data_IF_288300311224
#
_entry.id   IF_288300311224
#
_cell.length_a   1.000
_cell.length_b   1.000
_cell.length_c   1.000
_cell.angle_alpha   90.00
_cell.angle_beta   90.00
_cell.angle_gamma   90.00
#
_symmetry.space_group_name_H-M   'P 1'
#
loop_
_entity.id
_entity.type
_entity.pdbx_description
1 polymer ?
#
# COMPACT_ATOMS: atom_id res chain seq x y z
N UNK A 1 -9.22 -39.83 -18.54
CA UNK A 1 -10.01 -38.79 -16.96
C UNK A 1 -9.45 -37.80 -17.10
N UNK A 2 -7.80 -38.24 -16.65
CA UNK A 2 -6.56 -36.67 -17.09
C UNK A 2 -6.26 -36.19 -17.96
N UNK A 3 -6.23 -36.74 -19.28
CA UNK A 3 -6.42 -35.55 -20.65
C UNK A 3 -7.48 -34.48 -20.44
N UNK A 4 -8.46 -34.89 -20.10
CA UNK A 4 -9.96 -33.78 -20.30
C UNK A 4 -9.64 -32.73 -18.57
N UNK A 5 -9.16 -32.99 -18.13
CA UNK A 5 -8.66 -32.42 -16.87
C UNK A 5 -7.84 -31.45 -17.38
N UNK A 6 -6.90 -31.78 -17.64
CA UNK A 6 -5.50 -31.46 -18.37
C UNK A 6 -6.19 -30.14 -19.32
N UNK A 7 -7.07 -30.83 -20.06
CA UNK A 7 -7.46 -29.82 -21.08
C UNK A 7 -8.20 -28.43 -20.50
N UNK A 8 -9.36 -29.12 -20.23
CA UNK A 8 -9.77 -28.01 -19.06
C UNK A 8 -9.22 -27.33 -17.99
N UNK A 9 -8.24 -27.40 -17.56
CA UNK A 9 -7.18 -26.50 -16.50
C UNK A 9 -6.46 -25.31 -17.57
N UNK A 10 -6.42 -25.79 -18.68
CA UNK A 10 -5.52 -25.21 -19.38
C UNK A 10 -6.47 -24.10 -20.24
N UNK A 11 -7.87 -24.25 -20.26
CA UNK A 11 -8.55 -23.31 -20.89
C UNK A 11 -8.88 -22.35 -19.85
N UNK A 12 -9.15 -22.68 -18.55
CA UNK A 12 -9.30 -21.75 -17.70
C UNK A 12 -8.43 -21.06 -17.45
N UNK A 13 -7.20 -21.34 -17.58
CA UNK A 13 -5.54 -20.56 -17.42
C UNK A 13 -5.50 -19.66 -18.39
N UNK A 14 -6.35 -19.98 -19.65
CA UNK A 14 -6.24 -19.16 -21.13
C UNK A 14 -6.94 -17.87 -20.79
N UNK A 15 -8.50 -18.07 -20.07
CA UNK A 15 -9.53 -17.00 -19.80
C UNK A 15 -8.96 -16.51 -18.53
N UNK A 16 -8.29 -16.58 -17.82
CA UNK A 16 -7.63 -16.07 -16.81
C UNK A 16 -7.06 -14.72 -17.36
N UNK A 17 -6.10 -15.78 -17.76
CA UNK A 17 -4.78 -14.99 -18.46
C UNK A 17 -5.26 -13.71 -19.54
N UNK A 18 -6.52 -13.87 -20.20
CA UNK A 18 -6.92 -12.84 -21.04
C UNK A 18 -7.99 -12.25 -19.93
N UNK A 19 -8.94 -12.42 -19.40
CA UNK A 19 -9.34 -11.39 -18.63
C UNK A 19 -8.36 -10.57 -17.25
N UNK A 20 -7.26 -11.14 -17.13
CA UNK A 20 -6.01 -10.19 -16.64
C UNK A 20 -5.60 -9.26 -17.20
N UNK A 21 -5.33 -9.46 -18.35
CA UNK A 21 -5.07 -8.54 -19.43
C UNK A 21 -5.78 -7.49 -20.09
N UNK A 22 -6.95 -7.87 -20.42
CA UNK A 22 -8.25 -6.86 -20.35
C UNK A 22 -8.41 -6.23 -19.13
N UNK A 23 -7.98 -6.32 -17.48
CA UNK A 23 -8.50 -5.12 -16.38
C UNK A 23 -7.14 -4.59 -16.58
N UNK A 24 -6.06 -5.27 -17.23
CA UNK A 24 -5.18 -4.62 -17.27
C UNK A 24 -4.94 -3.01 -18.23
N UNK A 25 -5.64 -3.34 -19.05
CA UNK A 25 -5.74 -1.98 -20.29
C UNK A 25 -6.71 -1.04 -20.04
N UNK A 26 -7.98 -2.10 -19.48
CA UNK A 26 -9.16 -0.93 -18.40
C UNK A 26 -8.61 -0.21 -18.02
N UNK A 27 -7.52 -0.40 -16.65
CA UNK A 27 -7.11 0.04 -15.27
C UNK A 27 -5.71 1.12 -16.09
N UNK A 28 -5.53 0.53 -17.38
CA UNK A 28 -4.14 1.58 -17.66
C UNK A 28 -5.31 3.02 -18.14
N UNK A 29 -6.06 2.32 -19.34
CA UNK A 29 -6.71 3.74 -20.03
C UNK A 29 -7.47 4.51 -18.88
N UNK A 30 -8.11 3.55 -17.69
CA UNK A 30 -8.85 4.58 -16.31
C UNK A 30 -7.80 6.01 -15.91
N UNK A 31 -6.35 5.12 -15.98
CA UNK A 31 -5.40 6.19 -14.75
C UNK A 31 -5.05 7.02 -16.50
N UNK A 32 -4.92 6.65 -17.00
CA UNK A 32 -4.92 7.88 -18.19
C UNK A 32 -5.83 8.77 -18.45
N UNK A 33 -6.68 8.33 -18.65
CA UNK A 33 -8.04 9.39 -18.54
C UNK A 33 -8.21 10.14 -17.35
N UNK A 34 -7.84 9.89 -16.18
CA UNK A 34 -7.47 10.45 -14.36
C UNK A 34 -6.54 11.10 -14.89
N UNK A 35 -5.44 10.89 -15.62
CA UNK A 35 -4.31 11.48 -15.43
C UNK A 35 -4.79 13.10 -16.40
N UNK A 36 -5.61 12.59 -17.67
CA UNK A 36 -5.75 13.83 -18.53
C UNK A 36 -6.85 14.68 -17.94
N UNK A 37 -7.65 14.23 -17.05
CA UNK A 37 -8.82 14.66 -16.04
C UNK A 37 -7.91 15.85 -15.35
N UNK A 38 -7.39 15.12 -14.62
CA UNK A 38 -6.31 15.75 -13.70
C UNK A 38 -5.28 16.72 -13.36
N UNK A 39 -4.86 17.03 -14.93
CA UNK A 39 -3.92 18.12 -16.01
C UNK A 39 -5.53 19.02 -16.29
N UNK A 40 -6.24 18.53 -16.74
CA UNK A 40 -7.68 19.41 -17.21
C UNK A 40 -7.76 20.48 -15.91
N UNK A 41 -8.00 19.92 -14.37
CA UNK A 41 -8.75 20.31 -13.35
C UNK A 41 -7.68 21.23 -12.89
N UNK A 42 -6.05 20.89 -12.87
CA UNK A 42 -5.23 21.86 -12.06
C UNK A 42 -4.97 22.82 -13.44
N UNK A 43 -5.40 22.93 -14.58
CA UNK A 43 -4.98 24.05 -15.34
C UNK A 43 -6.20 25.03 -15.79
N UNK A 44 -7.70 24.25 -14.94
CA UNK A 44 -9.05 25.01 -14.38
C UNK A 44 -8.42 25.69 -12.95
N UNK A 45 -7.98 25.12 -12.26
CA UNK A 45 -7.77 25.23 -10.99
C UNK A 45 -7.00 26.68 -11.05
N UNK A 46 -5.38 26.49 -11.88
CA UNK A 46 -4.65 27.70 -11.72
C UNK A 46 -5.29 28.71 -12.45
N UNK A 47 -6.44 28.53 -13.55
CA UNK A 47 -7.60 29.66 -14.33
C UNK A 47 -8.14 30.56 -13.62
N UNK A 48 -8.69 29.27 -12.43
CA UNK A 48 -9.79 29.80 -10.74
C UNK A 48 -8.76 30.75 -10.02
N UNK A 49 -7.81 30.08 -9.81
CA UNK A 49 -6.84 30.81 -8.43
C UNK A 49 -6.42 32.00 -9.28
N UNK A 50 -5.92 32.66 -10.19
CA UNK A 50 -5.38 33.86 -10.84
C UNK A 50 -7.09 34.80 -10.76
N UNK A 51 -7.97 34.05 -10.28
CA UNK A 51 -9.33 35.53 -10.19
C UNK A 51 -9.72 35.10 -9.00
N UNK A 52 -9.14 34.51 -7.56
CA UNK A 52 -9.54 34.13 -6.51
C UNK A 52 -8.94 34.74 -5.71
N UNK A 53 -9.02 36.13 -4.52
CA UNK A 53 -8.38 36.40 -4.11
C UNK A 53 -8.08 35.64 -2.48
N UNK A 54 -6.55 35.71 -2.22
CA UNK A 54 -6.29 34.46 -1.44
C UNK A 54 -6.85 34.05 -0.31
N UNK A 55 -8.18 34.69 -0.10
CA UNK A 55 -8.49 34.31 1.70
C UNK A 55 -9.82 33.51 1.24
N UNK A 56 -10.35 32.90 0.37
CA UNK A 56 -11.63 32.14 0.17
C UNK A 56 -11.17 30.47 0.48
N UNK A 57 -9.97 30.00 0.79
CA UNK A 57 -9.45 28.66 0.55
C UNK A 57 -10.11 27.86 2.04
N UNK A 58 -10.57 29.23 2.75
CA UNK A 58 -10.30 28.78 4.38
C UNK A 58 -11.86 28.14 4.94
N UNK A 59 -13.00 28.07 4.17
CA UNK A 59 -13.90 27.79 4.35
C UNK A 59 -14.36 26.13 4.35
N UNK A 60 -14.41 25.51 5.66
CA UNK A 60 -14.76 24.66 5.80
C UNK A 60 -16.06 23.87 4.53
N UNK A 61 -16.83 24.56 4.04
CA UNK A 61 -17.64 24.27 3.34
C UNK A 61 -17.26 24.00 1.61
N UNK A 62 -16.25 25.27 1.75
CA UNK A 62 -15.47 25.27 0.39
C UNK A 62 -14.87 23.71 0.29
N UNK A 63 -14.37 23.53 1.41
CA UNK A 63 -13.01 22.18 0.91
C UNK A 63 -14.22 20.53 1.05
N UNK A 64 -15.38 20.96 1.77
CA UNK A 64 -15.97 19.65 1.91
C UNK A 64 -16.57 19.48 0.49
N UNK A 65 -17.25 20.29 0.00
CA UNK A 65 -16.91 20.66 -1.81
C UNK A 65 -16.29 20.37 -2.79
N UNK A 66 -15.13 20.28 -2.17
CA UNK A 66 -13.95 20.39 -3.06
C UNK A 66 -13.42 18.74 -3.12
N UNK A 67 -13.62 18.14 -1.99
CA UNK A 67 -13.04 16.63 -1.61
C UNK A 67 -13.40 15.75 -2.56
N UNK A 68 -14.43 15.58 -3.05
CA UNK A 68 -14.53 14.58 -3.90
C UNK A 68 -13.66 14.15 -4.92
N UNK A 69 -13.29 15.70 -5.41
CA UNK A 69 -12.69 15.69 -6.80
C UNK A 69 -10.97 15.71 -6.58
N UNK A 70 -10.60 16.24 -5.36
CA UNK A 70 -9.12 16.04 -5.30
C UNK A 70 -8.93 14.72 -4.63
N UNK A 71 -9.51 13.98 -3.98
CA UNK A 71 -9.06 13.20 -3.26
C UNK A 71 -8.24 11.89 -3.99
N UNK A 72 -9.34 11.48 -5.27
CA UNK A 72 -9.32 10.12 -5.83
C UNK A 72 -7.91 10.72 -7.07
N UNK A 73 -7.38 11.91 -6.64
CA UNK A 73 -6.34 12.28 -7.82
C UNK A 73 -5.25 12.29 -6.63
N UNK A 74 -5.22 12.56 -5.22
CA UNK A 74 -4.23 12.68 -4.20
C UNK A 74 -3.93 10.89 -4.30
N UNK A 75 -5.00 10.46 -4.41
CA UNK A 75 -4.75 8.92 -3.76
C UNK A 75 -3.75 8.23 -5.27
N UNK A 76 -4.09 8.16 -6.48
CA UNK A 76 -3.84 7.78 -7.23
C UNK A 76 -2.32 8.61 -7.68
N UNK A 77 -2.13 9.71 -7.50
CA UNK A 77 -0.70 10.41 -7.77
C UNK A 77 0.03 9.58 -6.68
N UNK A 78 -0.01 9.75 -5.51
CA UNK A 78 0.68 9.06 -4.48
C UNK A 78 0.96 7.38 -4.99
N UNK A 79 -0.22 6.64 -5.17
CA UNK A 79 0.38 5.74 -5.58
C UNK A 79 1.43 5.06 -6.48
N UNK A 80 0.98 6.11 -7.78
CA UNK A 80 2.29 5.86 -8.78
C UNK A 80 3.14 6.97 -8.31
N UNK A 81 3.24 7.57 -7.63
CA UNK A 81 4.90 8.35 -6.78
C UNK A 81 5.21 7.25 -6.22
N UNK A 82 4.82 6.02 -5.45
CA UNK A 82 5.24 4.65 -4.94
C UNK A 82 5.66 4.15 -5.91
N UNK A 83 5.23 3.90 -6.76
CA UNK A 83 5.06 2.62 -7.62
C UNK A 83 6.78 3.26 -8.43
N UNK A 84 6.64 4.55 -8.83
CA UNK A 84 8.10 5.13 -9.84
C UNK A 84 9.29 5.47 -8.71
N UNK A 85 8.96 5.31 -7.35
CA UNK A 85 10.09 5.65 -6.46
C UNK A 85 10.49 7.25 -6.83
N UNK A 86 8.71 8.06 -6.63
CA UNK A 86 9.23 9.52 -6.95
C UNK A 86 8.61 9.85 -5.37
N UNK A 87 9.03 11.30 -5.06
CA UNK A 87 8.59 12.13 -4.09
C UNK A 87 7.24 12.36 -4.09
N UNK A 88 6.13 12.01 -2.96
CA UNK A 88 4.49 12.15 -2.82
C UNK A 88 3.88 13.21 -1.92
N UNK A 89 5.08 14.57 -1.61
CA UNK A 89 4.50 15.14 -0.38
C UNK A 89 3.73 15.92 -0.51
N UNK A 90 3.15 16.49 -2.12
CA UNK A 90 2.30 17.03 -2.17
C UNK A 90 0.69 16.45 -2.45
N UNK A 91 1.12 15.11 -2.80
CA UNK A 91 -0.35 14.00 -2.71
C UNK A 91 -0.54 13.88 -1.31
N UNK A 92 0.63 13.51 -0.27
CA UNK A 92 0.04 13.60 1.49
C UNK A 92 -0.18 14.80 1.79
N UNK A 93 -0.08 16.12 1.42
CA UNK A 93 -0.25 17.04 2.02
C UNK A 93 -2.00 17.45 1.38
N UNK A 94 -2.42 16.96 -0.04
CA UNK A 94 -3.71 17.03 0.26
C UNK A 94 -4.64 16.20 0.10
N UNK A 95 -4.05 14.72 0.77
CA UNK A 95 -4.67 14.16 1.56
C UNK A 95 -5.36 14.33 2.89
N UNK A 96 -4.50 14.92 3.51
CA UNK A 96 -3.80 15.09 5.20
C UNK A 96 -5.28 16.76 5.58
N UNK A 97 -5.43 17.24 3.74
CA UNK A 97 -6.06 18.44 3.75
C UNK A 97 -7.73 17.61 3.86
N UNK A 98 -7.84 16.55 2.69
CA UNK A 98 -9.13 16.57 2.62
C UNK A 98 -10.15 15.64 3.94
N UNK A 99 -9.11 14.71 4.44
CA UNK A 99 -9.02 13.99 5.60
C UNK A 99 -8.40 13.85 6.77
N UNK A 100 -9.44 15.15 7.30
CA UNK A 100 -8.97 15.24 9.01
C UNK A 100 -8.24 14.45 9.73
N UNK A 101 -9.06 13.18 9.49
CA UNK A 101 -9.23 11.77 10.39
C UNK A 101 -7.87 10.91 9.99
N UNK A 102 -7.00 11.38 8.95
CA UNK A 102 -5.99 10.46 8.04
C UNK A 102 -4.54 10.53 9.45
N UNK A 103 -4.38 9.92 9.54
CA UNK A 103 -3.28 9.79 10.90
C UNK A 103 -2.05 9.84 9.92
N UNK A 104 -1.30 10.52 9.88
CA UNK A 104 0.00 10.03 8.97
C UNK A 104 1.14 9.60 9.68
N UNK A 105 1.88 8.33 9.70
CA UNK A 105 2.89 8.33 10.68
C UNK A 105 4.26 9.22 10.21
N UNK A 106 5.14 9.41 11.13
CA UNK A 106 6.11 10.20 11.00
C UNK A 106 7.08 9.54 9.91
N UNK A 107 7.33 8.08 9.94
CA UNK A 107 7.90 7.25 8.53
C UNK A 107 7.31 7.71 7.64
N UNK A 108 6.22 7.77 6.79
CA UNK A 108 5.93 7.91 5.70
C UNK A 108 5.84 9.61 5.82
N UNK A 109 6.04 10.51 6.39
CA UNK A 109 6.59 12.03 6.65
C UNK A 109 7.57 12.25 5.93
N UNK A 110 8.60 11.65 6.77
CA UNK A 110 9.64 11.90 6.53
C UNK A 110 10.24 11.35 5.26
N UNK A 111 9.20 10.51 4.00
CA UNK A 111 9.61 9.46 3.33
C UNK A 111 9.35 10.17 1.97
N UNK A 112 8.31 10.83 2.33
CA UNK A 112 6.99 12.12 1.17
C UNK A 112 8.19 12.92 0.53
N UNK A 113 9.23 13.55 1.20
CA UNK A 113 9.87 14.43 0.82
C UNK A 113 11.17 14.47 -0.29
N UNK A 114 11.25 12.42 -0.81
CA UNK A 114 12.25 12.48 -1.20
C UNK A 114 12.45 11.32 -2.47
N UNK A 115 12.93 11.40 -3.70
CA UNK A 115 13.37 10.27 -4.16
C UNK A 115 13.66 9.32 -3.89
N UNK A 116 13.07 7.76 -4.58
CA UNK A 116 13.69 6.42 -3.49
C UNK A 116 13.83 5.24 -4.71
N UNK A 117 14.62 4.18 -4.47
CA UNK A 117 14.97 3.08 -5.01
C UNK A 117 13.43 2.62 -5.51
N UNK A 118 13.65 2.40 -6.75
CA UNK A 118 12.38 1.74 -7.32
C UNK A 118 11.91 -0.16 -6.37
N UNK A 119 10.80 -0.28 -6.35
CA UNK A 119 10.48 -1.41 -6.11
C UNK A 119 11.62 -2.74 -6.94
N UNK A 120 11.58 -2.35 -7.62
CA UNK A 120 13.21 -3.59 -8.28
C UNK A 120 14.36 -3.37 -7.72
N UNK A 121 14.68 -2.38 -7.30
CA UNK A 121 16.18 -2.04 -6.48
C UNK A 121 15.71 -2.56 -5.16
N UNK A 122 14.50 -3.22 -4.51
CA UNK A 122 14.26 -3.08 -2.83
C UNK A 122 14.31 -5.11 -3.49
N UNK A 123 13.88 -5.40 -4.11
CA UNK A 123 13.63 -6.87 -4.72
C UNK A 123 15.58 -7.36 -4.96
N UNK A 124 16.10 -6.44 -5.52
CA UNK A 124 17.45 -6.70 -6.07
C UNK A 124 18.77 -6.67 -4.43
N UNK A 125 18.35 -5.95 -3.85
CA UNK A 125 19.34 -5.12 -2.79
C UNK A 125 18.61 -6.35 -1.34
N UNK A 126 17.55 -7.20 -1.81
CA UNK A 126 17.05 -7.76 -0.45
C UNK A 126 17.52 -9.01 -0.93
N UNK A 127 17.59 -9.81 -2.16
CA UNK A 127 19.01 -10.46 -2.62
C UNK A 127 20.43 -10.88 -2.14
N UNK A 128 20.52 -9.61 -2.49
CA UNK A 128 21.80 -9.25 -1.69
C UNK A 128 22.43 -9.56 -0.34
N UNK A 129 21.27 -9.60 0.33
CA UNK A 129 21.09 -9.12 1.81
C UNK A 129 21.22 -10.61 2.47
N UNK A 130 20.24 -11.62 1.80
CA UNK A 130 20.53 -13.01 2.03
C UNK A 130 21.62 -13.75 3.06
N UNK A 131 22.62 -13.57 2.04
CA UNK A 131 23.79 -14.46 2.36
C UNK A 131 24.05 -14.15 3.76
N UNK A 132 23.78 -12.75 4.06
CA UNK A 132 24.06 -11.94 5.36
C UNK A 132 23.19 -12.25 6.44
N UNK A 133 21.80 -12.50 5.66
CA UNK A 133 20.94 -12.54 7.13
C UNK A 133 20.81 -13.72 7.46
N UNK A 134 21.29 -14.63 6.66
CA UNK A 134 21.17 -16.17 6.89
C UNK A 134 22.80 -16.53 7.77
N UNK A 135 23.95 -16.12 7.48
CA UNK A 135 25.46 -16.02 8.33
C UNK A 135 24.86 -14.93 9.83
N UNK A 136 23.99 -14.28 9.90
CA UNK A 136 23.43 -13.72 10.96
C UNK A 136 22.32 -14.32 12.30
N UNK A 137 22.28 -15.38 11.42
CA UNK A 137 21.05 -16.96 12.40
C UNK A 137 21.80 -16.71 13.84
N UNK A 138 21.10 -16.79 14.84
CA UNK A 138 21.55 -17.26 15.95
C UNK A 138 22.02 -19.10 16.53
N UNK A 139 23.27 -18.74 16.85
CA UNK A 139 24.00 -20.41 17.09
C UNK A 139 23.05 -21.43 18.15
N UNK A 140 22.81 -20.68 18.84
CA UNK A 140 21.83 -21.13 20.44
C UNK A 140 20.36 -20.85 20.34
N UNK A 141 19.67 -22.16 20.25
CA UNK A 141 18.08 -21.92 19.56
C UNK A 141 17.15 -21.43 21.49
N UNK A 142 17.78 -21.69 22.37
CA UNK A 142 17.13 -21.55 23.40
C UNK A 142 17.47 -20.58 24.02
N UNK A 143 17.89 -19.74 23.61
CA UNK A 143 17.66 -18.08 24.34
C UNK A 143 16.52 -16.83 23.73
N UNK A 144 15.62 -17.25 24.02
CA UNK A 144 14.84 -15.94 23.92
C UNK A 144 13.69 -15.67 22.60
N UNK A 145 13.91 -16.36 21.62
CA UNK A 145 13.01 -15.92 20.61
C UNK A 145 11.84 -16.82 20.03
N UNK A 146 11.57 -18.01 20.90
CA UNK A 146 10.56 -18.75 21.11
C UNK A 146 9.66 -17.73 21.78
N UNK A 147 9.84 -17.13 23.33
CA UNK A 147 9.60 -16.72 23.72
C UNK A 147 8.43 -15.03 23.36
N UNK A 148 9.87 -14.51 22.41
CA UNK A 148 8.87 -13.34 21.64
C UNK A 148 8.04 -14.19 21.10
N UNK A 149 8.06 -15.04 20.21
CA UNK A 149 6.77 -15.21 19.79
C UNK A 149 5.49 -15.93 20.70
N UNK A 150 5.96 -16.22 21.53
CA UNK A 150 5.05 -16.79 22.43
C UNK A 150 4.20 -15.71 23.20
N UNK A 151 4.41 -14.25 23.15
CA UNK A 151 3.64 -13.16 23.36
C UNK A 151 2.38 -12.51 21.98
N UNK A 152 2.81 -13.69 20.95
CA UNK A 152 1.86 -12.84 19.83
C UNK A 152 1.05 -14.05 19.15
N UNK A 153 1.23 -15.42 19.71
CA UNK A 153 0.23 -16.36 18.64
C UNK A 153 0.97 -17.81 19.46
N UNK A 154 0.18 -18.05 20.83
CA UNK A 154 -0.25 -19.47 21.50
C UNK A 154 -1.05 -20.39 20.28
N UNK A 155 -1.91 -19.87 19.41
CA UNK A 155 -2.96 -20.62 18.96
C UNK A 155 -2.30 -22.03 17.41
N UNK A 156 -1.51 -21.95 17.06
CA UNK A 156 -1.38 -22.93 16.06
C UNK A 156 -0.34 -24.13 16.34
N UNK A 157 0.58 -24.14 17.05
CA UNK A 157 1.71 -24.38 17.34
C UNK A 157 1.82 -25.91 18.60
N UNK A 158 0.27 -26.46 18.83
CA UNK A 158 0.48 -27.36 19.64
C UNK A 158 0.64 -28.76 18.34
N UNK A 159 1.40 -29.24 18.75
CA UNK A 159 1.88 -30.36 17.64
C UNK A 159 2.91 -30.67 16.82
N UNK A 160 3.77 -30.80 17.04
CA UNK A 160 5.24 -31.82 16.45
C UNK A 160 6.26 -31.86 17.61
N UNK A 161 6.62 -33.03 17.85
CA UNK A 161 8.05 -33.20 18.56
C UNK A 161 8.89 -33.62 17.39
N UNK A 162 10.26 -32.86 17.45
CA UNK A 162 11.57 -33.58 16.92
C UNK A 162 12.54 -32.03 16.34
N UNK A 163 13.21 -32.34 16.58
CA UNK A 163 14.47 -30.80 16.74
C UNK A 163 15.05 -30.82 15.65
N UNK A 164 14.00 -30.69 13.87
CA UNK A 164 14.72 -30.81 12.79
C UNK A 164 13.98 -29.81 11.85
N UNK A 165 13.42 -29.51 12.54
CA UNK A 165 12.34 -28.36 11.61
C UNK A 165 12.51 -26.90 11.74
N UNK A 166 12.97 -26.54 13.18
CA UNK A 166 13.02 -24.99 13.41
C UNK A 166 14.01 -24.10 11.99
N UNK A 167 14.96 -25.01 11.29
CA UNK A 167 15.89 -24.53 10.02
C UNK A 167 15.03 -24.44 8.93
N UNK A 168 13.73 -24.72 8.83
CA UNK A 168 12.60 -25.39 7.69
C UNK A 168 11.72 -24.28 7.60
N UNK A 169 11.38 -23.03 9.30
CA UNK A 169 10.86 -22.64 9.62
C UNK A 169 11.32 -20.74 9.28
N UNK A 170 12.48 -20.85 9.78
CA UNK A 170 13.25 -19.27 9.20
C UNK A 170 13.25 -19.42 7.71
N UNK A 171 14.12 -20.50 6.65
CA UNK A 171 13.92 -20.61 5.48
C UNK A 171 12.44 -20.29 4.77
N UNK A 172 11.88 -20.99 5.30
CA UNK A 172 10.28 -20.52 4.72
C UNK A 172 9.70 -19.64 4.89
N UNK A 173 10.03 -18.57 6.25
CA UNK A 173 9.73 -17.37 6.36
C UNK A 173 10.78 -16.31 5.72
N UNK A 174 11.73 -16.49 5.17
CA UNK A 174 12.82 -15.65 4.41
C UNK A 174 12.11 -15.58 2.90
N UNK A 175 11.86 -16.92 2.33
CA UNK A 175 11.14 -17.26 1.14
C UNK A 175 9.42 -16.52 1.17
N UNK A 176 9.10 -16.14 2.24
CA UNK A 176 7.87 -15.79 1.99
C UNK A 176 8.22 -14.06 2.39
N UNK A 177 8.88 -13.56 2.80
CA UNK A 177 9.28 -12.49 2.48
C UNK A 177 9.76 -12.11 1.36
N UNK A 178 10.35 -13.14 0.35
CA UNK A 178 10.92 -12.70 -0.47
C UNK A 178 9.43 -12.57 -1.87
N UNK A 179 8.88 -13.38 -1.78
CA UNK A 179 7.54 -13.77 -2.07
C UNK A 179 6.76 -12.43 -2.23
N UNK A 180 7.09 -11.83 -0.90
CA UNK A 180 5.97 -11.01 -0.35
C UNK A 180 6.66 -9.31 -1.29
N UNK A 181 7.99 -8.96 -1.49
CA UNK A 181 8.74 -8.19 -1.69
C UNK A 181 8.59 -8.15 -3.34
N UNK A 182 8.65 -9.69 -4.13
CA UNK A 182 8.30 -9.45 -5.29
C UNK A 182 7.23 -9.54 -5.74
N UNK A 183 6.27 -9.15 -4.95
CA UNK A 183 4.66 -8.98 -5.26
C UNK A 183 4.35 -7.43 -4.57
N UNK A 184 5.39 -6.57 -4.91
CA UNK A 184 5.71 -5.34 -4.01
C UNK A 184 4.62 -5.18 -2.74
N UNK A 185 4.40 -6.47 -1.88
CA UNK A 185 3.52 -5.89 -0.37
C UNK A 185 4.29 -6.05 0.49
N UNK A 186 4.97 -4.53 0.48
CA UNK A 186 5.78 -4.64 1.37
C UNK A 186 4.96 -4.53 2.99
N UNK A 187 3.83 -4.35 2.97
CA UNK A 187 3.32 -4.54 4.24
C UNK A 187 3.43 -5.71 4.76
N UNK A 188 3.14 -6.78 4.33
CA UNK A 188 3.21 -8.36 4.13
C UNK A 188 4.63 -8.64 4.83
N UNK A 189 5.92 -8.04 3.75
CA UNK A 189 7.41 -8.15 3.58
C UNK A 189 7.76 -7.92 5.22
N UNK A 190 6.97 -6.47 5.66
CA UNK A 190 7.79 -5.71 6.84
C UNK A 190 6.80 -6.69 8.16
N UNK A 191 5.98 -7.58 7.63
CA UNK A 191 5.07 -8.21 9.10
C UNK A 191 5.89 -9.23 9.26
N UNK A 192 6.32 -10.04 8.10
CA UNK A 192 6.99 -11.52 7.87
C UNK A 192 8.64 -10.96 8.50
N UNK A 193 9.09 -10.05 8.55
CA UNK A 193 10.43 -9.24 8.79
C UNK A 193 10.96 -9.39 10.58
N UNK A 194 9.32 -8.62 10.96
CA UNK A 194 9.76 -8.81 12.44
C UNK A 194 9.36 -9.71 13.04
N UNK A 195 9.05 -10.71 12.57
CA UNK A 195 9.09 -12.15 13.39
C UNK A 195 10.62 -13.04 12.84
N UNK A 196 11.13 -12.23 12.35
CA UNK A 196 12.85 -12.95 12.42
C UNK A 196 13.71 -12.67 13.54
N UNK A 197 14.47 -13.27 13.62
CA UNK A 197 15.51 -13.04 14.99
C UNK A 197 15.99 -11.54 14.47
N UNK A 198 16.70 -11.11 15.81
CA UNK A 198 17.10 -9.53 15.73
C UNK A 198 18.02 -9.57 15.20
N UNK A 199 19.00 -10.43 14.98
CA UNK A 199 20.46 -10.66 14.36
C UNK A 199 20.48 -10.64 12.85
N UNK A 200 19.31 -11.42 12.51
CA UNK A 200 18.77 -11.34 11.23
C UNK A 200 18.42 -10.11 10.46
N UNK A 201 17.45 -9.32 11.31
CA UNK A 201 16.90 -8.21 11.22
C UNK A 201 18.28 -7.03 10.93
N UNK A 202 18.94 -7.20 11.67
CA UNK A 202 19.89 -5.98 11.80
C UNK A 202 21.01 -6.44 10.47
N UNK A 203 21.05 -7.39 10.65
CA UNK A 203 21.92 -8.17 8.61
C UNK A 203 21.00 -6.78 7.58
N UNK A 204 19.75 -6.64 7.83
CA UNK A 204 18.93 -5.70 6.26
C UNK A 204 19.55 -4.59 6.51
N UNK A 205 20.26 -4.16 7.49
CA UNK A 205 20.32 -2.50 7.47
C UNK A 205 19.56 -1.49 6.92
N UNK A 206 20.22 -0.85 6.35
CA UNK A 206 18.80 0.41 5.56
C UNK A 206 17.59 -0.37 4.93
N UNK A 207 17.79 -1.36 4.34
CA UNK A 207 16.33 -2.37 3.36
C UNK A 207 15.52 -2.45 4.43
N UNK A 208 15.92 -2.47 5.75
CA UNK A 208 14.72 -2.82 6.97
C UNK A 208 13.80 -1.35 6.66
N UNK A 209 14.73 -0.28 7.10
CA UNK A 209 13.58 0.78 7.15
C UNK A 209 12.71 1.40 5.80
N UNK A 210 13.73 1.18 4.42
CA UNK A 210 12.80 1.29 3.34
C UNK A 210 11.76 0.16 3.04
N UNK A 211 11.81 -1.41 3.84
CA UNK A 211 10.69 -1.91 3.33
C UNK A 211 9.22 -1.12 4.44
N UNK A 212 9.98 -0.95 5.50
CA UNK A 212 8.98 -0.51 7.05
C UNK A 212 8.32 0.76 6.38
N UNK A 213 9.30 1.70 5.55
CA UNK A 213 8.31 2.95 5.08
C UNK A 213 7.51 3.27 4.04
N UNK A 214 7.55 1.94 3.16
CA UNK A 214 6.91 1.59 2.02
C UNK A 214 5.66 0.86 2.12
N UNK A 215 5.78 -0.30 3.65
CA UNK A 215 4.79 -0.99 4.27
C UNK A 215 3.65 0.17 4.71
N UNK A 216 4.61 1.06 5.66
CA UNK A 216 3.42 2.62 6.13
C UNK A 216 2.85 3.05 5.63
N UNK A 217 3.23 3.62 4.24
CA UNK A 217 2.97 4.08 3.34
C UNK A 217 1.37 3.67 2.29
N UNK A 218 2.00 2.08 2.13
CA UNK A 218 1.01 1.61 1.71
C UNK A 218 -0.47 1.20 2.74
N UNK A 219 -0.20 0.90 3.58
CA UNK A 219 -1.40 0.92 4.92
C UNK A 219 -1.84 2.40 5.13
N UNK A 220 -1.35 3.50 4.69
CA UNK A 220 -1.68 4.97 4.66
C UNK A 220 -2.64 4.97 3.71
N UNK A 221 -2.22 4.98 2.37
CA UNK A 221 -2.97 4.62 1.54
C UNK A 221 -4.29 3.86 1.18
N UNK A 222 -4.23 2.97 1.89
CA UNK A 222 -5.22 1.68 1.96
C UNK A 222 -6.63 1.86 3.42
N UNK A 223 -6.13 2.97 4.23
CA UNK A 223 -6.52 3.60 5.07
C UNK A 223 -7.37 5.33 4.28
N UNK A 224 -6.76 5.99 3.69
CA UNK A 224 -7.35 6.98 3.03
C UNK A 224 -8.24 6.86 1.81
N UNK A 225 -7.98 5.74 1.23
CA UNK A 225 -9.36 5.28 0.45
C UNK A 225 -10.43 4.52 1.01
N UNK A 226 -10.13 3.97 2.51
CA UNK A 226 -11.07 3.54 3.19
C UNK A 226 -11.81 4.96 3.64
N UNK A 227 -11.19 5.95 4.26
CA UNK A 227 -12.09 7.07 4.30
C UNK A 227 -12.65 8.04 3.55
N UNK A 228 -11.66 8.13 2.39
CA UNK A 228 -12.54 8.91 1.17
C UNK A 228 -14.01 8.14 0.91
N UNK A 229 -13.97 6.67 0.68
CA UNK A 229 -15.23 6.06 -0.02
C UNK A 229 -16.38 6.37 1.84
N UNK A 230 -16.22 6.34 3.04
CA UNK A 230 -16.73 6.75 3.88
C UNK A 230 -17.26 8.10 3.65
N UNK A 231 -16.52 9.28 3.71
CA UNK A 231 -16.54 10.43 3.28
C UNK A 231 -17.60 10.22 1.98
N UNK A 232 -17.57 9.52 0.94
CA UNK A 232 -18.49 10.08 -0.22
C UNK A 232 -19.77 9.69 0.03
N UNK A 233 -20.13 8.35 0.98
CA UNK A 233 -20.91 7.64 1.18
C UNK A 233 -21.85 8.73 1.84
N UNK A 234 -21.22 9.35 3.08
CA UNK A 234 -22.09 10.40 3.80
C UNK A 234 -22.32 11.22 2.68
N UNK A 235 -21.59 12.30 2.06
CA UNK A 235 -22.09 13.11 1.19
C UNK A 235 -23.51 12.41 -0.07
N UNK A 236 -23.91 11.43 -0.36
CA UNK A 236 -24.89 11.09 -0.70
C UNK A 236 -26.08 11.10 -0.01
N UNK A 237 -25.87 11.08 1.13
CA UNK A 237 -27.07 11.50 1.79
C UNK A 237 -27.88 12.46 2.22
N UNK A 238 -27.37 13.75 1.35
CA UNK A 238 -27.81 14.99 1.64
C UNK A 238 -28.31 15.24 0.56
N UNK A 239 -28.99 14.81 -0.60
CA UNK A 239 -29.45 14.86 -2.01
C UNK A 239 -30.89 14.51 -2.37
N UNK A 240 -31.43 14.08 -1.20
CA UNK A 240 -33.41 13.60 -1.44
C UNK A 240 -33.78 14.46 -0.38
N UNK A 241 -33.38 15.89 -0.60
CA UNK A 241 -34.86 16.48 0.30
C UNK A 241 -36.01 16.80 -1.32
N UNK A 242 -36.89 16.29 -1.14
CA UNK A 242 -37.96 16.56 -1.89
C UNK A 242 -38.54 18.30 -2.20
N UNK A 243 -38.57 18.69 -3.57
CA UNK A 243 -39.34 19.78 -3.24
C UNK A 243 -40.64 20.08 -2.93
N UNK A 244 -40.79 20.45 -1.93
CA UNK A 244 -42.48 20.86 -1.47
C UNK A 244 -42.78 21.59 -2.55
N UNK A 245 -43.86 21.40 -3.20
CA UNK A 245 -44.53 22.32 -4.06
C UNK A 245 -45.89 22.76 -2.90
N UNK A 246 -45.45 23.94 -2.41
CA UNK A 246 -45.96 24.25 -1.90
C UNK A 246 -46.97 25.67 -3.01
N UNK A 247 -48.18 24.54 -2.84
CA UNK A 247 -48.69 25.53 -3.94
C UNK A 247 -49.90 26.13 -2.89
N UNK A 248 -49.98 27.05 -2.06
CA UNK A 248 -51.04 28.04 -2.21
C UNK A 248 -50.51 29.57 -1.37
#
# INVERSE_FOLDING_TARGET
>A
SLDLQNSALKAEIEQITSTMTGLDERLAQTIATMETNAKNISALDQANMEQIPSGEIQNEQNQAQQAPLYLPLALMGMETALINGQRFDAELQSLALYLPSLEVPALVDEMAASSRPLPSDIIENFNRTIPAMIAARPKDPDANWLQQLGDNMRSLLALRPTGQIEGDQIQNLVSQIEAAINRSDFTAAANLISQLPQPMIAALGELNSQILALGSANNLLDQARSLTLSQLATGQDIKISEPELNAQ
#
